data_IF_207025026072
#
_entry.id   IF_207025026072
#
_cell.length_a   1.000
_cell.length_b   1.000
_cell.length_c   1.000
_cell.angle_alpha   90.00
_cell.angle_beta   90.00
_cell.angle_gamma   90.00
#
_symmetry.space_group_name_H-M   'P 1'
#
loop_
_entity.id
_entity.type
_entity.pdbx_description
1 polymer ?
#
# COMPACT_ATOMS: atom_id res chain seq x y z
N UNK A 1 -63.44 13.88 0.20
CA UNK A 1 -62.10 12.61 0.20
C UNK A 1 -60.90 13.43 0.01
N UNK A 2 -60.30 13.72 1.10
CA UNK A 2 -59.23 13.70 1.52
C UNK A 2 -57.90 12.51 1.22
N UNK A 3 -57.14 12.12 -0.11
CA UNK A 3 -56.44 10.73 0.33
C UNK A 3 -54.93 11.45 0.95
N UNK A 4 -55.00 10.40 1.56
CA UNK A 4 -53.64 10.68 2.33
C UNK A 4 -52.59 9.94 1.96
N UNK A 5 -51.37 10.84 1.20
CA UNK A 5 -50.33 10.32 0.56
C UNK A 5 -49.78 9.10 1.12
N UNK A 6 -49.69 7.69 0.85
CA UNK A 6 -49.11 6.57 1.30
C UNK A 6 -47.71 6.69 1.35
N UNK A 7 -46.34 6.57 2.30
CA UNK A 7 -45.58 6.82 2.37
C UNK A 7 -44.44 5.72 2.12
N UNK A 8 -44.96 4.71 1.03
CA UNK A 8 -44.83 3.71 0.46
C UNK A 8 -43.84 3.58 -0.44
N UNK A 9 -44.37 4.28 -1.02
CA UNK A 9 -44.09 4.37 -2.44
C UNK A 9 -42.75 5.02 -2.38
N UNK A 10 -42.42 6.31 -1.70
CA UNK A 10 -41.00 6.86 -1.62
C UNK A 10 -40.05 6.08 -0.79
N UNK A 11 -40.52 5.51 0.25
CA UNK A 11 -39.33 4.31 1.03
C UNK A 11 -38.96 3.04 -0.01
N UNK A 12 -40.05 2.59 -0.99
CA UNK A 12 -39.38 1.17 -1.95
C UNK A 12 -38.30 2.25 -2.94
N UNK A 13 -38.80 3.44 -3.16
CA UNK A 13 -37.64 4.56 -4.22
C UNK A 13 -36.01 4.37 -3.39
N UNK A 14 -36.43 4.52 -2.26
CA UNK A 14 -34.63 5.04 -1.41
C UNK A 14 -34.35 3.80 -1.19
N UNK A 15 -35.11 2.30 -1.14
CA UNK A 15 -34.34 1.41 -1.20
C UNK A 15 -33.98 1.03 -2.72
N UNK A 16 -34.52 0.86 -3.24
CA UNK A 16 -34.09 0.67 -4.80
C UNK A 16 -32.89 1.73 -5.13
N UNK A 17 -33.06 2.76 -5.02
CA UNK A 17 -31.55 3.94 -5.16
C UNK A 17 -30.19 3.24 -4.21
N UNK A 18 -30.63 2.83 -3.27
CA UNK A 18 -29.60 2.42 -2.01
C UNK A 18 -29.26 1.10 -2.93
N UNK A 19 -29.71 0.08 -3.41
CA UNK A 19 -28.79 -0.78 -4.30
C UNK A 19 -28.55 -0.70 -5.32
N UNK A 20 -28.48 0.31 -5.81
CA UNK A 20 -27.78 0.84 -7.29
C UNK A 20 -26.20 1.04 -6.98
N UNK A 21 -25.96 1.64 -5.46
CA UNK A 21 -24.30 2.06 -5.32
C UNK A 21 -23.89 0.67 -4.91
N UNK A 22 -22.79 0.20 -5.73
CA UNK A 22 -21.32 -0.89 -5.43
C UNK A 22 -20.63 -0.15 -4.15
N UNK A 23 -20.76 -0.62 -3.03
CA UNK A 23 -19.54 0.19 -2.11
C UNK A 23 -18.26 0.14 -2.65
N UNK A 24 -17.28 0.83 -2.89
CA UNK A 24 -16.00 0.39 -3.19
C UNK A 24 -15.28 0.54 -1.74
N UNK A 25 -14.16 -0.32 -1.40
CA UNK A 25 -13.36 -0.61 -0.82
C UNK A 25 -12.28 0.01 -1.21
N UNK A 26 -11.27 0.46 -0.20
CA UNK A 26 -9.76 0.96 -0.80
C UNK A 26 -8.94 0.44 0.62
N UNK A 27 -7.73 0.29 0.41
CA UNK A 27 -7.15 0.16 1.23
C UNK A 27 -6.21 1.61 0.87
N UNK A 28 -5.87 2.35 2.41
CA UNK A 28 -5.11 3.60 1.92
C UNK A 28 -4.13 3.70 3.38
N UNK A 29 -3.17 3.94 3.03
CA UNK A 29 -2.26 4.27 4.48
C UNK A 29 -1.25 5.04 4.20
N UNK A 30 -0.43 6.15 5.50
CA UNK A 30 0.63 7.04 5.06
C UNK A 30 1.29 7.12 6.25
N UNK A 31 2.99 6.55 5.72
CA UNK A 31 4.25 6.46 6.95
C UNK A 31 4.85 8.00 6.67
N UNK A 32 4.91 8.80 8.01
CA UNK A 32 4.99 9.72 8.25
C UNK A 32 6.36 9.20 9.22
N UNK A 33 7.39 8.12 8.98
CA UNK A 33 8.10 7.78 9.62
C UNK A 33 7.62 6.25 10.18
N UNK A 34 8.33 5.63 10.20
CA UNK A 34 8.63 3.55 10.55
C UNK A 34 8.20 3.41 12.01
N UNK A 35 7.80 2.75 12.49
CA UNK A 35 7.60 1.72 13.80
C UNK A 35 8.24 0.16 12.83
N UNK A 36 8.55 -0.64 14.38
CA UNK A 36 8.93 -2.04 14.26
C UNK A 36 7.41 -2.86 14.15
N UNK A 37 6.48 -2.42 14.32
CA UNK A 37 5.23 -2.71 14.14
C UNK A 37 4.26 -2.54 12.60
N UNK A 38 4.61 -1.89 11.85
CA UNK A 38 4.49 -0.91 10.77
C UNK A 38 4.50 -1.65 9.41
N UNK A 39 5.95 -2.48 9.81
CA UNK A 39 6.13 -3.33 8.58
C UNK A 39 6.95 -5.14 9.05
N UNK A 40 6.84 -5.68 8.48
CA UNK A 40 7.65 -6.90 8.33
C UNK A 40 8.89 -6.95 7.35
N UNK A 41 9.95 -7.01 8.48
CA UNK A 41 12.01 -6.74 8.25
C UNK A 41 12.36 -8.12 7.74
N UNK A 42 13.00 -8.77 6.91
CA UNK A 42 13.89 -9.49 6.32
C UNK A 42 14.97 -9.06 5.99
N UNK A 43 16.49 -10.08 6.32
CA UNK A 43 17.71 -9.59 6.21
C UNK A 43 18.37 -8.48 6.92
N UNK A 44 19.12 -8.00 5.89
CA UNK A 44 19.13 -6.42 6.67
C UNK A 44 18.51 -5.17 7.01
N UNK A 45 17.45 -5.05 6.46
CA UNK A 45 16.45 -4.33 6.69
C UNK A 45 16.08 -3.67 7.71
N UNK A 46 16.44 -2.59 8.60
CA UNK A 46 16.23 -1.96 9.20
C UNK A 46 15.06 -0.64 9.33
N UNK A 47 14.81 -0.10 11.40
CA UNK A 47 14.86 1.20 11.42
C UNK A 47 15.22 1.71 12.06
N UNK A 48 16.19 2.86 11.88
CA UNK A 48 16.40 4.20 12.33
C UNK A 48 16.34 5.21 12.50
N UNK A 49 16.02 5.47 13.81
CA UNK A 49 15.34 6.86 13.91
C UNK A 49 14.13 7.21 13.33
N UNK A 50 13.52 6.15 12.97
CA UNK A 50 11.84 6.09 12.36
C UNK A 50 11.94 6.02 10.39
N UNK A 51 13.52 6.30 10.39
CA UNK A 51 13.69 6.20 8.33
C UNK A 51 13.94 4.31 8.43
N UNK A 52 13.24 4.07 7.42
CA UNK A 52 13.26 2.14 6.95
C UNK A 52 14.82 2.41 6.08
N UNK A 53 15.46 1.62 6.65
CA UNK A 53 16.67 1.38 6.05
C UNK A 53 16.59 -0.32 5.73
N UNK A 54 16.48 0.11 3.76
CA UNK A 54 16.93 -1.61 3.06
C UNK A 54 18.28 -2.47 3.18
N UNK A 55 19.37 -1.39 3.32
CA UNK A 55 20.86 -2.08 3.26
C UNK A 55 21.11 -0.99 4.27
N UNK A 56 22.84 -1.81 4.15
CA UNK A 56 23.62 -1.12 5.42
C UNK A 56 24.92 -1.21 4.81
N UNK A 57 26.08 -0.30 5.40
CA UNK A 57 27.31 -0.38 4.80
C UNK A 57 28.42 -1.50 4.64
N UNK A 58 27.71 -2.95 4.64
CA UNK A 58 27.59 -4.65 4.30
C UNK A 58 27.78 -4.43 2.87
N UNK A 59 28.79 -4.80 1.63
CA UNK A 59 28.57 -5.05 0.47
C UNK A 59 27.69 -6.29 0.48
N UNK A 60 27.31 -6.15 -0.85
CA UNK A 60 26.14 -7.27 -1.63
C UNK A 60 24.87 -7.53 0.05
N UNK A 61 24.06 -6.55 0.49
CA UNK A 61 23.43 -7.15 1.33
C UNK A 61 22.26 -7.22 0.92
N UNK A 62 21.58 -7.67 1.26
CA UNK A 62 19.68 -7.39 1.05
C UNK A 62 18.86 -7.72 1.96
N UNK A 63 18.23 -6.01 2.11
CA UNK A 63 17.02 -5.91 3.10
C UNK A 63 15.75 -6.24 2.55
N UNK A 64 14.70 -6.37 2.89
CA UNK A 64 13.34 -6.20 2.51
C UNK A 64 12.41 -6.08 3.53
N UNK A 65 11.57 -4.80 2.83
CA UNK A 65 10.16 -4.73 4.16
C UNK A 65 8.77 -4.70 3.55
N UNK A 66 7.78 -5.21 3.84
CA UNK A 66 6.26 -5.49 3.68
C UNK A 66 5.85 -4.93 4.89
N UNK A 67 4.35 -4.62 3.89
CA UNK A 67 3.02 -4.34 4.79
C UNK A 67 2.91 -5.29 5.32
N UNK A 68 2.41 -5.74 6.74
CA UNK A 68 2.75 -6.85 7.61
C UNK A 68 0.98 -7.45 6.80
N UNK A 69 -0.08 -6.60 6.49
CA UNK A 69 -1.35 -7.15 5.98
C UNK A 69 -1.27 -7.03 4.19
N UNK A 70 -1.65 -8.02 3.82
CA UNK A 70 -1.98 -8.15 2.27
C UNK A 70 -3.09 -7.42 1.89
N UNK A 71 -2.74 -6.93 0.90
CA UNK A 71 -3.30 -6.10 -0.65
C UNK A 71 -4.02 -6.75 -1.17
N UNK A 72 -5.42 -6.48 -1.63
CA UNK A 72 -6.08 -7.15 -2.78
C UNK A 72 -5.98 -6.66 -4.21
N UNK A 73 -4.57 -7.51 -5.03
CA UNK A 73 -4.68 -7.00 -6.18
C UNK A 73 -5.93 -7.34 -7.36
N UNK A 74 -6.74 -7.96 -6.91
CA UNK A 74 -7.52 -8.60 -7.71
C UNK A 74 -9.35 -8.95 -7.03
N UNK A 75 -10.22 -8.14 -7.57
CA UNK A 75 -11.52 -8.68 -6.57
C UNK A 75 -11.79 -10.43 -6.79
N UNK A 76 -12.53 -10.57 -5.64
CA UNK A 76 -12.84 -12.24 -5.08
C UNK A 76 -13.36 -12.90 -6.51
N UNK A 77 -13.12 -13.66 -7.27
CA UNK A 77 -13.78 -14.33 -7.85
C UNK A 77 -14.22 -13.81 -9.99
N UNK A 78 -13.26 -12.41 -9.83
CA UNK A 78 -13.13 -11.64 -10.90
C UNK A 78 -11.63 -11.96 -11.44
N UNK A 79 -11.53 -11.31 -12.54
CA UNK A 79 -10.46 -11.20 -13.54
C UNK A 79 -10.14 -9.96 -13.59
N UNK A 80 -11.05 -9.25 -12.89
CA UNK A 80 -10.76 -7.47 -12.50
C UNK A 80 -9.78 -7.34 -11.44
N UNK A 81 -8.23 -6.35 -11.77
CA UNK A 81 -7.61 -6.51 -11.20
C UNK A 81 -7.85 -5.06 -10.40
N UNK A 82 -7.39 -5.46 -9.29
CA UNK A 82 -7.81 -3.87 -8.44
C UNK A 82 -6.61 -2.65 -8.70
N UNK A 83 -7.07 -1.08 -9.54
CA UNK A 83 -5.97 -0.14 -9.35
C UNK A 83 -5.34 0.41 -7.67
N UNK A 84 -4.26 0.51 -8.00
CA UNK A 84 -3.18 0.90 -6.86
C UNK A 84 -2.37 2.49 -7.28
N UNK A 85 -2.56 3.59 -6.47
CA UNK A 85 -0.89 4.62 -6.20
C UNK A 85 -0.49 4.35 -5.17
N UNK A 86 1.05 4.84 -5.29
CA UNK A 86 1.54 4.78 -4.12
C UNK A 86 2.82 5.98 -4.92
N UNK A 87 3.35 6.65 -3.25
CA UNK A 87 4.48 7.20 -3.35
C UNK A 87 4.99 7.13 -2.71
N UNK A 88 6.35 7.40 -2.25
CA UNK A 88 7.69 7.50 -1.71
C UNK A 88 8.93 8.23 -1.81
N UNK A 89 9.16 8.76 -0.78
CA UNK A 89 10.61 9.43 -0.66
C UNK A 89 11.76 8.42 -0.03
N UNK A 90 12.80 8.64 -0.77
CA UNK A 90 14.02 7.49 -0.37
C UNK A 90 15.61 8.33 -0.76
N UNK A 91 16.43 7.87 0.11
CA UNK A 91 17.78 8.49 -0.24
C UNK A 91 18.58 6.83 -0.14
N UNK A 92 19.92 7.52 -0.96
CA UNK A 92 20.86 6.62 -1.35
C UNK A 92 22.31 7.00 -1.12
N UNK A 93 23.12 6.64 -0.25
CA UNK A 93 24.69 7.12 0.01
C UNK A 93 25.38 6.29 -0.82
N UNK A 94 25.95 6.97 -1.63
CA UNK A 94 27.21 6.10 -2.36
C UNK A 94 28.32 5.91 -1.41
N UNK A 95 28.69 4.26 -1.74
CA UNK A 95 29.98 3.58 -1.22
C UNK A 95 30.92 3.39 -1.94
N UNK A 96 31.56 4.33 -1.35
CA UNK A 96 33.02 4.60 -2.08
C UNK A 96 33.60 3.15 -1.65
N UNK A 97 34.11 2.05 -1.76
CA UNK A 97 35.27 1.15 -2.01
C UNK A 97 36.56 1.52 -2.50
N UNK A 98 37.71 1.69 -2.18
CA UNK A 98 38.11 2.28 -2.62
C UNK A 98 38.90 1.07 -3.51
N UNK A 99 38.51 0.23 -3.90
CA UNK A 99 39.14 -0.94 -4.78
C UNK A 99 37.88 -1.16 -6.02
N UNK A 100 36.70 -1.07 -5.90
CA UNK A 100 35.76 -0.93 -7.02
C UNK A 100 34.34 -0.30 -6.97
N UNK A 101 34.85 0.81 -7.89
CA UNK A 101 33.21 1.59 -8.09
C UNK A 101 32.00 0.62 -8.99
N UNK A 102 31.17 0.06 -7.78
CA UNK A 102 30.42 -0.24 -8.26
C UNK A 102 28.54 -0.08 -8.62
N UNK A 103 28.85 1.12 -9.65
CA UNK A 103 27.22 1.86 -9.68
C UNK A 103 26.29 1.17 -9.28
N UNK A 104 25.66 1.19 -7.67
CA UNK A 104 24.58 0.50 -7.17
C UNK A 104 23.23 1.13 -8.58
N UNK A 105 23.67 0.36 -9.15
CA UNK A 105 21.67 0.03 -10.56
C UNK A 105 20.83 -1.14 -9.32
N UNK A 106 20.31 -0.95 -8.58
CA UNK A 106 19.38 -1.44 -7.87
C UNK A 106 17.79 -1.26 -8.83
N UNK A 107 17.85 -2.48 -9.39
CA UNK A 107 16.18 -2.09 -9.56
C UNK A 107 15.20 -2.18 -8.43
N UNK A 108 14.65 -0.94 -8.26
CA UNK A 108 13.34 -1.32 -7.34
C UNK A 108 12.46 -2.28 -7.95
N UNK A 109 12.21 -3.16 -7.65
CA UNK A 109 11.32 -4.20 -8.31
C UNK A 109 10.59 -3.60 -6.71
N UNK A 110 9.61 -3.33 -7.11
CA UNK A 110 8.78 -3.49 -5.92
C UNK A 110 7.31 -3.90 -6.81
N UNK A 111 7.87 -5.46 -6.18
CA UNK A 111 6.75 -6.13 -6.11
C UNK A 111 5.26 -5.98 -5.48
N UNK A 112 4.11 -5.64 -6.18
CA UNK A 112 2.94 -5.59 -5.64
C UNK A 112 2.00 -6.95 -6.29
#
# INVERSE_FOLDING_TARGET
MKRHPHPYPLLLLIISISTLFESASAVDFVFNGFNSSDVLLYGVAGIESRILTLTNHTSFAIGRALYPFQIPAKSPNSSHVVPFSTSFIFSMASFSSSHQSLASKVPLLLNI
#
